data_IF_420137637572
#
_entry.id   IF_420137637572
#
_cell.length_a   1.000
_cell.length_b   1.000
_cell.length_c   1.000
_cell.angle_alpha   90.00
_cell.angle_beta   90.00
_cell.angle_gamma   90.00
#
_symmetry.space_group_name_H-M   'P 1'
#
loop_
_entity.id
_entity.type
_entity.pdbx_description
1 polymer ?
#
# COMPACT_ATOMS: atom_id res chain seq x y z
N UNK A 1 3.09 29.52 77.61
CA UNK A 1 2.06 29.38 77.45
C UNK A 1 1.68 29.17 76.32
N UNK A 2 1.47 28.28 75.83
CA UNK A 2 1.43 28.03 74.04
C UNK A 2 0.20 27.39 74.31
N UNK A 3 -1.06 27.77 73.67
CA UNK A 3 -2.42 26.93 74.16
C UNK A 3 -2.78 26.26 72.74
N UNK A 4 -3.09 25.10 72.73
CA UNK A 4 -3.40 24.28 71.95
C UNK A 4 -4.89 24.06 72.13
N UNK A 5 -5.78 24.23 71.16
CA UNK A 5 -7.24 24.21 70.62
C UNK A 5 -7.34 23.26 69.53
N UNK A 6 -8.79 22.27 69.51
CA UNK A 6 -8.64 21.12 69.38
C UNK A 6 -9.62 21.32 67.70
N UNK A 7 -9.51 20.65 66.76
CA UNK A 7 -9.50 20.43 65.41
C UNK A 7 -11.33 19.88 65.24
N UNK A 8 -12.12 20.07 65.87
CA UNK A 8 -13.40 19.04 65.68
C UNK A 8 -14.82 20.37 65.27
N UNK A 9 -14.63 21.12 64.35
CA UNK A 9 -16.30 21.71 63.58
C UNK A 9 -16.14 22.23 62.56
N UNK A 10 -16.15 21.63 61.54
CA UNK A 10 -15.76 22.64 60.64
C UNK A 10 -16.47 20.81 59.29
N UNK A 11 -17.41 20.06 59.39
CA UNK A 11 -17.64 19.05 58.50
C UNK A 11 -19.27 18.98 58.88
N UNK A 12 -19.76 19.86 58.44
CA UNK A 12 -21.66 19.57 58.49
C UNK A 12 -22.74 20.12 57.35
N UNK A 13 -21.84 21.20 56.51
CA UNK A 13 -22.44 21.90 55.68
C UNK A 13 -22.65 21.53 53.97
N UNK A 14 -21.22 20.11 53.88
CA UNK A 14 -21.24 20.20 52.48
C UNK A 14 -21.97 18.60 51.61
N UNK A 15 -22.85 18.07 52.92
CA UNK A 15 -23.22 16.55 52.57
C UNK A 15 -24.39 16.25 51.45
N UNK A 16 -25.27 18.12 51.63
CA UNK A 16 -26.15 17.69 51.03
C UNK A 16 -26.12 18.30 49.27
N UNK A 17 -25.73 19.60 49.46
CA UNK A 17 -24.96 20.12 47.95
C UNK A 17 -24.46 18.92 47.14
N UNK A 18 -23.43 17.72 47.69
CA UNK A 18 -22.94 16.54 47.18
C UNK A 18 -23.98 15.53 46.57
N UNK A 19 -24.91 15.30 47.54
CA UNK A 19 -26.02 14.69 47.22
C UNK A 19 -27.03 15.01 45.51
N UNK A 20 -27.23 16.59 45.55
CA UNK A 20 -27.60 16.98 45.13
C UNK A 20 -26.63 17.18 43.20
N UNK A 21 -25.56 17.45 43.12
CA UNK A 21 -24.65 17.22 42.02
C UNK A 21 -24.47 15.84 41.72
N UNK A 22 -24.48 14.69 42.91
CA UNK A 22 -24.79 13.34 42.26
C UNK A 22 -25.73 13.52 41.69
N UNK A 23 -27.04 13.46 41.80
CA UNK A 23 -28.33 13.47 41.05
C UNK A 23 -28.15 13.93 39.60
N UNK A 24 -27.67 15.03 39.81
CA UNK A 24 -27.55 15.94 38.38
C UNK A 24 -26.23 14.90 36.97
N UNK A 25 -25.72 14.59 37.85
CA UNK A 25 -24.66 14.04 37.02
C UNK A 25 -25.11 12.32 36.56
N UNK A 26 -25.99 11.53 37.72
CA UNK A 26 -26.76 10.90 37.11
C UNK A 26 -27.08 11.18 35.68
N UNK A 27 -28.30 12.04 35.91
CA UNK A 27 -29.29 12.13 34.62
C UNK A 27 -28.67 12.31 33.43
N UNK A 28 -27.40 13.34 33.73
CA UNK A 28 -27.07 13.74 32.46
C UNK A 28 -26.13 12.32 31.65
N UNK A 29 -25.81 11.79 32.51
CA UNK A 29 -25.21 10.27 32.29
C UNK A 29 -25.92 9.57 31.14
N UNK A 30 -27.47 9.33 32.10
CA UNK A 30 -28.44 8.35 31.14
C UNK A 30 -28.92 9.00 29.94
N UNK A 31 -29.01 10.45 29.96
CA UNK A 31 -29.48 11.29 28.78
C UNK A 31 -28.26 11.11 27.45
N UNK A 32 -26.82 11.02 28.00
CA UNK A 32 -25.73 10.39 27.09
C UNK A 32 -26.15 9.09 26.45
N UNK A 33 -26.42 8.32 27.47
CA UNK A 33 -26.44 6.85 26.79
C UNK A 33 -27.46 6.91 25.72
N UNK A 34 -28.78 7.47 26.11
CA UNK A 34 -29.76 7.16 25.21
C UNK A 34 -29.25 8.01 23.65
N UNK A 35 -28.85 9.07 23.78
CA UNK A 35 -28.35 10.02 22.15
C UNK A 35 -27.00 8.72 21.61
N UNK A 36 -26.30 8.52 22.41
CA UNK A 36 -25.52 7.59 21.87
C UNK A 36 -26.23 6.05 20.92
N UNK A 37 -27.06 5.40 21.94
CA UNK A 37 -27.87 4.30 21.47
C UNK A 37 -28.45 4.74 20.19
N UNK A 38 -29.34 5.81 20.29
CA UNK A 38 -30.46 6.22 19.49
C UNK A 38 -29.72 7.08 18.44
N UNK A 39 -28.17 7.92 18.05
CA UNK A 39 -27.73 7.70 17.10
C UNK A 39 -26.59 6.66 16.22
N UNK A 40 -26.29 5.56 16.92
CA UNK A 40 -26.03 4.47 16.23
C UNK A 40 -26.80 3.59 15.40
N UNK A 41 -28.20 3.63 16.32
CA UNK A 41 -29.65 2.91 15.68
C UNK A 41 -29.74 3.52 14.18
N UNK A 42 -29.82 4.71 14.54
CA UNK A 42 -30.38 5.65 12.84
C UNK A 42 -29.01 5.93 11.80
N UNK A 43 -27.76 5.25 12.28
CA UNK A 43 -26.60 5.56 11.61
C UNK A 43 -26.75 4.20 11.03
N UNK A 44 -26.70 3.01 11.85
CA UNK A 44 -26.96 1.86 10.76
C UNK A 44 -28.26 1.07 9.62
N UNK A 45 -29.79 2.35 10.54
CA UNK A 45 -30.60 2.48 9.91
C UNK A 45 -30.85 2.66 8.06
N UNK A 46 -29.81 4.24 8.20
CA UNK A 46 -29.24 4.19 6.76
C UNK A 46 -28.48 3.87 6.33
N UNK A 47 -27.97 3.10 6.81
CA UNK A 47 -27.35 1.97 5.67
C UNK A 47 -27.65 0.68 5.13
N UNK A 48 -28.45 0.46 5.79
CA UNK A 48 -29.69 -0.89 4.97
C UNK A 48 -30.48 -0.20 4.25
N UNK A 49 -30.81 0.75 3.95
CA UNK A 49 -31.84 1.19 3.15
C UNK A 49 -30.93 1.55 1.57
N UNK A 50 -29.91 0.70 1.19
CA UNK A 50 -29.29 0.48 0.19
C UNK A 50 -29.55 -0.41 -0.33
N UNK A 51 -30.30 -1.52 -0.19
CA UNK A 51 -30.68 -2.97 -0.96
C UNK A 51 -31.39 -2.93 -1.77
N UNK A 52 -30.39 -2.74 -3.40
CA UNK A 52 -30.27 -2.96 -4.30
C UNK A 52 -31.62 -3.77 -4.97
N UNK A 53 -32.11 -2.76 -5.68
CA UNK A 53 -33.12 -3.17 -6.95
C UNK A 53 -32.07 -3.70 -8.08
N UNK A 54 -32.26 -5.55 -8.24
CA UNK A 54 -31.51 -5.70 -9.12
C UNK A 54 -32.31 -6.04 -10.13
N UNK A 55 -32.67 -4.97 -11.24
CA UNK A 55 -32.80 -5.12 -12.75
C UNK A 55 -32.48 -4.65 -13.92
N UNK A 56 -31.82 -5.39 -14.68
CA UNK A 56 -31.53 -5.10 -16.12
C UNK A 56 -30.44 -3.82 -16.31
N UNK A 57 -29.34 -4.60 -16.12
CA UNK A 57 -28.32 -3.12 -16.07
C UNK A 57 -27.27 -4.17 -17.41
N UNK A 58 -27.34 -4.15 -18.12
CA UNK A 58 -26.28 -4.63 -19.62
C UNK A 58 -25.48 -3.63 -18.82
N UNK A 59 -24.05 -4.23 -19.31
CA UNK A 59 -23.25 -4.19 -18.37
C UNK A 59 -21.97 -3.46 -19.69
N UNK A 60 -22.68 -2.05 -19.50
CA UNK A 60 -21.43 -1.57 -20.00
C UNK A 60 -20.51 -1.68 -19.49
N UNK A 61 -19.51 -1.66 -19.67
CA UNK A 61 -18.06 -1.70 -19.16
C UNK A 61 -17.82 -0.47 -19.41
N UNK A 62 -17.96 0.71 -18.09
CA UNK A 62 -17.50 1.96 -18.19
C UNK A 62 -16.06 1.36 -17.59
N UNK A 63 -15.21 2.08 -18.18
CA UNK A 63 -14.00 2.47 -18.57
C UNK A 63 -13.73 2.61 -16.89
N UNK A 64 -12.52 2.02 -16.06
CA UNK A 64 -12.49 2.52 -14.64
C UNK A 64 -12.33 4.02 -14.85
N UNK A 65 -12.84 5.01 -13.79
CA UNK A 65 -12.94 6.29 -13.31
C UNK A 65 -11.17 6.47 -13.05
N UNK A 66 -10.50 7.79 -13.95
CA UNK A 66 -9.69 7.86 -13.94
C UNK A 66 -9.03 7.90 -12.78
N UNK A 67 -9.57 8.50 -11.98
CA UNK A 67 -9.31 8.77 -10.32
C UNK A 67 -9.14 7.60 -9.47
N UNK A 68 -9.92 6.81 -10.01
CA UNK A 68 -10.03 5.02 -9.06
C UNK A 68 -8.45 4.53 -9.26
N UNK A 69 -7.92 4.95 -10.52
CA UNK A 69 -6.80 4.50 -11.15
C UNK A 69 -5.47 5.45 -10.44
N UNK A 70 -5.35 6.66 -10.35
CA UNK A 70 -4.69 7.63 -9.84
C UNK A 70 -4.71 7.21 -8.47
N UNK A 71 -5.72 6.95 -7.81
CA UNK A 71 -5.79 6.20 -6.10
C UNK A 71 -5.38 4.82 -5.82
N UNK A 72 -5.36 3.70 -6.66
CA UNK A 72 -5.04 3.02 -7.14
C UNK A 72 -3.54 3.05 -7.02
N UNK A 73 -2.77 3.81 -7.95
CA UNK A 73 -1.27 3.62 -8.24
C UNK A 73 -0.37 4.27 -6.67
N UNK A 74 -1.38 5.30 -6.31
CA UNK A 74 -0.75 6.07 -4.97
C UNK A 74 -0.41 4.77 -3.81
N UNK A 75 -2.25 4.04 -3.76
CA UNK A 75 -2.15 2.89 -2.24
C UNK A 75 -0.81 2.07 -2.75
N UNK A 76 -0.49 1.46 -3.94
CA UNK A 76 -0.38 0.38 -4.13
C UNK A 76 0.83 0.67 -4.16
N UNK A 77 1.80 1.97 -4.66
CA UNK A 77 3.14 1.85 -4.37
C UNK A 77 3.63 2.37 -3.15
N UNK A 78 2.61 3.14 -2.21
CA UNK A 78 3.06 3.45 -1.01
C UNK A 78 2.78 1.96 -0.02
N UNK A 79 2.06 0.86 -0.39
CA UNK A 79 2.10 -0.50 0.31
C UNK A 79 3.33 -1.25 0.31
N UNK A 80 3.47 -0.64 -1.63
CA UNK A 80 5.16 -1.45 -2.03
C UNK A 80 6.64 -0.79 -1.25
N UNK A 81 6.78 0.32 -1.38
CA UNK A 81 7.60 1.14 -0.43
C UNK A 81 7.43 0.79 0.97
N UNK A 82 6.51 0.82 1.83
CA UNK A 82 6.26 0.35 3.16
C UNK A 82 6.72 -1.51 3.28
N UNK A 83 6.69 -2.63 2.17
CA UNK A 83 7.35 -3.61 2.50
C UNK A 83 8.74 -3.35 2.48
N UNK A 84 9.27 -2.24 1.37
CA UNK A 84 10.39 -2.29 1.02
C UNK A 84 11.78 -1.93 2.28
N UNK A 85 10.85 0.08 2.74
CA UNK A 85 11.63 0.69 3.80
C UNK A 85 11.36 0.80 4.71
N UNK A 86 9.56 0.77 5.37
CA UNK A 86 9.36 0.46 6.26
C UNK A 86 7.91 2.00 6.43
N UNK A 87 7.35 2.20 7.17
CA UNK A 87 6.74 3.43 7.29
C UNK A 87 7.43 5.00 7.93
N UNK A 88 7.42 5.52 6.66
CA UNK A 88 7.85 6.67 7.39
C UNK A 88 6.60 7.76 8.20
N UNK A 89 7.38 8.31 9.28
CA UNK A 89 5.98 8.79 10.16
C UNK A 89 5.72 10.17 9.19
N UNK A 90 5.94 11.05 8.52
CA UNK A 90 5.54 12.05 7.57
C UNK A 90 5.12 11.95 6.32
N UNK A 91 4.97 10.80 5.99
CA UNK A 91 4.51 9.92 4.20
C UNK A 91 5.95 9.93 3.43
N UNK A 92 6.08 9.50 2.09
CA UNK A 92 6.74 9.51 1.57
C UNK A 92 7.03 10.58 0.37
N UNK A 93 8.38 11.02 0.09
CA UNK A 93 8.96 12.05 -0.19
C UNK A 93 10.18 11.32 -1.43
N UNK A 94 10.28 12.04 -2.79
CA UNK A 94 11.13 12.02 -3.28
C UNK A 94 12.18 10.80 -3.13
N UNK A 95 13.14 10.85 -2.11
CA UNK A 95 14.52 9.92 -1.98
C UNK A 95 13.72 8.86 -1.70
N UNK A 96 12.78 8.88 -0.52
CA UNK A 96 12.12 7.49 -0.03
C UNK A 96 11.65 6.34 -0.96
N UNK A 97 11.08 7.15 -2.14
CA UNK A 97 10.32 6.21 -3.23
C UNK A 97 11.48 6.17 -4.29
N UNK A 98 12.66 7.20 -4.82
CA UNK A 98 13.76 6.57 -5.56
C UNK A 98 14.18 5.22 -4.23
N UNK A 99 15.08 4.93 -3.06
CA UNK A 99 15.53 4.66 -2.51
C UNK A 99 14.30 2.87 -2.82
N UNK A 100 13.00 2.91 -2.55
CA UNK A 100 11.87 1.52 -2.57
C UNK A 100 12.29 0.84 -4.18
N UNK A 101 12.47 2.10 -5.03
CA UNK A 101 12.05 1.66 -6.34
C UNK A 101 13.49 2.18 -7.41
N UNK A 102 14.38 1.17 -7.34
CA UNK A 102 15.57 1.13 -7.98
C UNK A 102 15.56 1.57 -9.83
N UNK A 103 14.43 1.59 -10.46
CA UNK A 103 13.79 1.59 -11.44
C UNK A 103 13.43 3.31 -11.97
N UNK A 104 13.19 3.51 -10.54
CA UNK A 104 12.56 5.01 -10.70
C UNK A 104 13.87 5.73 -10.86
N UNK A 105 13.48 7.30 -11.80
CA UNK A 105 14.37 8.17 -12.07
C UNK A 105 14.35 9.34 -11.76
N UNK A 106 15.08 10.34 -11.03
CA UNK A 106 15.25 11.43 -11.07
C UNK A 106 14.06 12.59 -11.05
N UNK A 107 14.31 12.59 -12.99
CA UNK A 107 13.18 12.72 -14.20
C UNK A 107 11.88 12.35 -13.83
N UNK A 108 11.69 11.31 -13.44
CA UNK A 108 10.24 11.17 -13.23
C UNK A 108 9.52 12.29 -12.10
N UNK A 109 10.33 12.70 -11.05
CA UNK A 109 9.94 13.86 -10.16
C UNK A 109 9.84 15.00 -10.73
N UNK A 110 9.91 15.67 -11.79
CA UNK A 110 9.68 16.88 -11.99
C UNK A 110 8.44 17.38 -12.77
N UNK A 111 8.29 18.48 -11.64
CA UNK A 111 6.55 18.83 -11.22
C UNK A 111 6.05 18.03 -10.22
N UNK A 112 6.67 17.27 -9.86
CA UNK A 112 5.93 16.42 -8.94
C UNK A 112 5.37 17.12 -7.69
N UNK A 113 4.24 17.69 -7.20
CA UNK A 113 3.93 17.99 -6.23
C UNK A 113 3.97 17.54 -4.30
N UNK A 114 4.82 18.26 -3.66
CA UNK A 114 4.18 18.03 -2.03
C UNK A 114 3.45 18.57 -1.29
N UNK A 115 3.24 18.51 -0.08
CA UNK A 115 2.55 19.18 0.82
C UNK A 115 2.82 21.02 0.35
N UNK A 116 3.79 21.37 0.55
CA UNK A 116 4.58 22.69 0.71
C UNK A 116 5.37 23.17 -0.99
N UNK A 117 5.40 22.49 -2.00
CA UNK A 117 6.24 22.90 -2.77
C UNK A 117 6.21 21.58 -4.02
N UNK A 118 7.49 21.59 -4.46
CA UNK A 118 7.75 20.55 -5.73
C UNK A 118 8.80 20.24 -6.11
N UNK A 119 8.72 19.41 -6.69
CA UNK A 119 10.08 18.84 -7.28
C UNK A 119 10.07 19.52 -8.83
N UNK A 120 11.91 19.96 -8.68
CA UNK A 120 12.07 20.20 -9.67
C UNK A 120 13.80 19.96 -10.61
N UNK A 121 13.56 19.60 -11.91
CA UNK A 121 15.21 19.46 -12.15
C UNK A 121 15.81 20.93 -12.35
N UNK A 122 16.98 20.96 -11.73
CA UNK A 122 17.98 21.94 -11.67
C UNK A 122 19.66 21.57 -11.48
N UNK A 123 19.70 22.03 -13.10
CA UNK A 123 21.28 21.77 -13.59
C UNK A 123 21.40 20.51 -13.76
N UNK A 124 20.30 19.04 -13.93
CA UNK A 124 20.51 17.86 -14.69
C UNK A 124 20.56 17.21 -12.88
N UNK A 125 19.91 18.37 -11.68
CA UNK A 125 19.47 17.11 -10.47
C UNK A 125 18.40 17.67 -9.65
N UNK A 126 17.43 16.35 -9.48
CA UNK A 126 16.23 16.80 -8.50
C UNK A 126 16.39 17.98 -7.25
N UNK A 127 16.12 19.13 -7.09
CA UNK A 127 15.96 19.80 -6.38
C UNK A 127 14.74 20.17 -5.95
N UNK A 128 13.57 20.08 -4.45
CA UNK A 128 13.27 20.55 -3.87
C UNK A 128 13.23 22.04 -4.06
N UNK A 129 11.66 22.33 -4.49
CA UNK A 129 11.51 24.10 -4.18
C UNK A 129 10.09 24.07 -3.36
N UNK A 130 10.17 24.96 -2.95
CA UNK A 130 9.12 25.47 -1.58
C UNK A 130 8.25 26.24 -2.43
N UNK A 131 6.68 25.93 -2.23
CA UNK A 131 6.04 27.07 -2.47
C UNK A 131 5.36 28.16 -1.82
N UNK A 132 5.74 27.93 -0.76
CA UNK A 132 5.01 28.40 0.80
C UNK A 132 6.27 29.22 1.76
N UNK A 133 6.65 30.31 2.10
CA UNK A 133 7.68 30.79 3.57
C UNK A 133 7.48 30.56 4.51
N UNK A 134 6.35 30.00 4.79
CA UNK A 134 6.06 29.64 6.27
C UNK A 134 4.83 29.16 6.64
N UNK A 135 3.98 28.44 7.70
CA UNK A 135 5.08 27.63 8.75
C UNK A 135 5.63 26.71 7.96
N UNK A 136 6.93 26.01 8.56
CA UNK A 136 7.11 24.98 7.69
C UNK A 136 6.84 23.75 8.78
N UNK A 137 6.73 22.55 8.04
CA UNK A 137 5.84 21.54 8.42
C UNK A 137 7.05 20.41 7.89
N UNK A 138 7.49 19.12 9.13
CA UNK A 138 7.91 18.11 8.65
C UNK A 138 7.53 17.27 8.00
N UNK A 139 6.72 17.59 7.25
CA UNK A 139 5.57 16.84 6.08
C UNK A 139 6.18 17.59 5.05
N UNK A 140 6.58 18.93 4.78
CA UNK A 140 6.96 19.22 3.49
C UNK A 140 7.17 19.14 2.33
N UNK A 141 7.89 18.01 1.95
CA UNK A 141 8.19 17.33 1.10
C UNK A 141 7.38 15.74 0.96
N UNK A 142 6.64 15.61 1.65
CA UNK A 142 5.62 13.79 1.51
C UNK A 142 4.97 14.78 -0.24
N UNK A 143 4.97 13.66 -1.14
CA UNK A 143 4.31 13.91 -2.30
C UNK A 143 2.66 13.78 -1.63
N UNK A 144 2.05 14.85 -2.40
CA UNK A 144 0.69 15.37 -2.31
C UNK A 144 -0.24 13.90 -3.06
N UNK A 145 -1.29 13.95 -3.15
CA UNK A 145 -2.43 13.30 -3.80
C UNK A 145 -1.82 13.78 -5.77
N UNK A 146 -2.56 14.96 -5.58
CA UNK A 146 -1.61 15.72 -7.05
C UNK A 146 -0.28 15.29 -7.56
N UNK A 147 0.38 15.02 -6.63
CA UNK A 147 1.88 14.63 -7.04
C UNK A 147 1.97 13.22 -7.54
N UNK A 148 1.53 12.61 -6.85
CA UNK A 148 1.26 10.54 -7.41
C UNK A 148 0.56 11.27 -8.79
N UNK A 149 -0.14 11.87 -9.35
CA UNK A 149 -1.10 11.99 -10.59
C UNK A 149 -0.17 11.98 -11.55
N UNK A 150 0.73 13.24 -11.10
CA UNK A 150 2.21 13.55 -12.21
C UNK A 150 2.63 12.67 -12.28
N UNK A 151 3.49 11.95 -10.71
CA UNK A 151 4.00 10.98 -11.25
C UNK A 151 3.96 9.48 -11.78
N UNK A 152 2.48 9.36 -11.71
CA UNK A 152 1.89 8.14 -12.80
C UNK A 152 2.32 8.69 -14.05
N UNK A 153 1.88 9.66 -14.57
CA UNK A 153 2.14 10.30 -15.81
C UNK A 153 3.73 10.67 -15.79
N UNK A 154 4.37 10.26 -15.37
CA UNK A 154 5.64 11.27 -16.06
C UNK A 154 6.49 9.73 -16.18
N UNK A 155 6.28 8.69 -14.85
CA UNK A 155 6.41 7.49 -15.23
C UNK A 155 6.07 6.24 -16.30
N UNK A 156 4.88 6.69 -16.87
CA UNK A 156 4.24 5.81 -17.63
C UNK A 156 4.70 6.50 -19.05
N UNK A 157 4.98 7.61 -19.08
CA UNK A 157 5.61 8.23 -20.57
C UNK A 157 6.65 8.14 -20.74
N UNK A 158 7.61 7.77 -19.28
CA UNK A 158 8.85 7.33 -19.61
C UNK A 158 8.80 5.99 -19.81
N UNK A 159 7.92 4.95 -19.35
CA UNK A 159 8.49 3.56 -19.79
C UNK A 159 7.54 3.31 -21.22
N UNK A 160 6.60 4.35 -21.69
CA UNK A 160 5.97 4.17 -22.67
C UNK A 160 5.06 3.02 -22.61
N UNK A 161 4.04 2.66 -21.32
CA UNK A 161 3.32 1.83 -20.49
C UNK A 161 1.85 3.00 -20.76
N UNK A 162 0.75 2.38 -21.48
CA UNK A 162 -0.63 2.74 -21.26
C UNK A 162 -1.18 1.88 -20.02
N UNK A 163 -1.82 3.02 -19.25
CA UNK A 163 -2.92 2.64 -17.80
C UNK A 163 -4.25 3.08 -18.50
N UNK A 164 -4.69 1.88 -18.35
CA UNK A 164 -6.40 1.31 -18.78
C UNK A 164 -7.20 0.90 -17.74
N UNK A 165 -6.48 0.00 -16.66
CA UNK A 165 -7.18 -0.48 -15.00
C UNK A 165 -5.65 -0.85 -14.09
N UNK A 166 -6.00 -1.71 -13.46
CA UNK A 166 -5.56 -2.04 -11.99
C UNK A 166 -4.57 -2.61 -12.39
N UNK A 167 -4.32 -3.24 -13.51
CA UNK A 167 -3.54 -4.38 -13.72
C UNK A 167 -1.79 -3.77 -14.46
N UNK A 168 -2.29 -3.05 -15.62
CA UNK A 168 -1.21 -2.12 -16.03
C UNK A 168 -0.78 -1.23 -15.08
N UNK A 169 -1.36 -0.62 -13.91
CA UNK A 169 -0.68 -0.03 -12.45
C UNK A 169 0.56 -0.81 -11.68
N UNK A 170 -0.31 -2.12 -11.49
CA UNK A 170 0.54 -3.06 -10.81
C UNK A 170 2.04 -3.89 -11.70
N UNK A 171 1.58 -3.77 -12.99
CA UNK A 171 2.90 -4.41 -13.95
C UNK A 171 3.66 -2.96 -14.07
N UNK A 172 3.22 -2.01 -13.82
CA UNK A 172 3.96 -0.38 -14.09
C UNK A 172 4.97 -0.44 -12.37
N UNK A 173 3.90 -0.60 -11.25
CA UNK A 173 4.66 -0.72 -10.24
C UNK A 173 6.02 -1.96 -10.09
N UNK A 174 5.82 -3.47 -10.14
CA UNK A 174 6.68 -4.37 -10.53
C UNK A 174 7.88 -4.02 -11.93
N UNK A 175 7.96 -2.90 -12.56
CA UNK A 175 8.70 -2.28 -13.72
C UNK A 175 9.65 -1.76 -12.96
N UNK A 176 8.67 -0.75 -11.89
CA UNK A 176 9.70 0.46 -11.06
C UNK A 176 10.58 -0.51 -9.82
N UNK A 177 10.10 -1.93 -9.23
CA UNK A 177 10.66 -2.45 -8.17
C UNK A 177 11.35 -3.18 -8.55
N UNK A 178 12.10 -3.12 -10.21
CA UNK A 178 12.50 -3.89 -10.92
C UNK A 178 12.65 -5.45 -10.78
N UNK A 179 11.55 -5.69 -11.21
CA UNK A 179 10.49 -7.45 -10.37
C UNK A 179 10.12 -7.72 -12.28
N UNK A 180 10.54 -7.01 -13.45
CA UNK A 180 9.95 -7.03 -14.41
C UNK A 180 11.35 -7.59 -15.37
N UNK A 181 11.37 -9.22 -15.41
CA UNK A 181 12.41 -10.07 -16.28
C UNK A 181 12.57 -10.97 -14.69
N UNK A 182 12.42 -10.32 -13.96
CA UNK A 182 12.20 -11.80 -13.26
C UNK A 182 11.00 -11.89 -12.58
N UNK A 183 10.54 -12.73 -13.12
CA UNK A 183 9.53 -13.78 -12.75
C UNK A 183 10.70 -14.22 -11.75
N UNK A 184 10.80 -14.11 -10.70
CA UNK A 184 11.44 -14.92 -9.69
C UNK A 184 10.29 -16.73 -10.10
N UNK A 185 10.92 -17.27 -11.39
CA UNK A 185 10.75 -18.35 -11.30
C UNK A 185 11.46 -19.23 -10.32
N UNK A 186 10.49 -19.78 -9.19
CA UNK A 186 11.41 -20.20 -8.31
C UNK A 186 12.53 -21.60 -9.17
N UNK A 187 13.92 -20.88 -8.90
CA UNK A 187 14.77 -22.62 -9.64
C UNK A 187 14.96 -22.65 -8.08
N UNK A 188 14.28 -24.17 -8.17
CA UNK A 188 15.16 -24.99 -7.05
C UNK A 188 15.99 -25.74 -7.02
N UNK A 189 16.72 -25.51 -8.39
CA UNK A 189 18.46 -26.61 -8.96
C UNK A 189 18.59 -25.98 -10.16
N UNK A 190 19.41 -25.67 -10.20
CA UNK A 190 20.33 -25.32 -11.71
C UNK A 190 21.59 -26.60 -11.70
N UNK A 191 21.69 -27.18 -12.85
CA UNK A 191 22.66 -27.82 -13.79
C UNK A 191 23.46 -26.79 -14.49
N UNK A 192 24.61 -27.98 -15.16
CA UNK A 192 24.64 -27.83 -16.88
C UNK A 192 23.91 -27.99 -17.91
N UNK A 193 23.37 -27.01 -18.49
CA UNK A 193 21.85 -27.59 -19.57
C UNK A 193 21.15 -27.92 -19.11
N UNK A 194 20.48 -27.61 -17.76
CA UNK A 194 19.20 -27.86 -16.90
C UNK A 194 18.99 -27.49 -15.95
N UNK A 195 17.73 -26.57 -15.99
CA UNK A 195 17.17 -25.99 -14.47
C UNK A 195 15.59 -26.33 -14.05
N UNK A 196 15.94 -26.68 -13.47
CA UNK A 196 14.76 -27.45 -12.03
C UNK A 196 14.32 -26.40 -11.41
N UNK A 197 13.21 -26.06 -11.94
CA UNK A 197 11.95 -25.24 -11.14
C UNK A 197 11.16 -25.35 -10.25
N UNK A 198 10.19 -26.15 -10.04
CA UNK A 198 9.33 -26.66 -8.97
C UNK A 198 9.20 -28.48 -9.03
N UNK A 199 8.47 -29.25 -8.07
CA UNK A 199 7.48 -30.28 -8.56
C UNK A 199 6.72 -29.54 -7.73
N UNK A 200 5.61 -28.69 -7.65
CA UNK A 200 4.77 -28.12 -6.74
C UNK A 200 3.76 -28.24 -8.52
N UNK A 201 3.03 -28.91 -8.40
CA UNK A 201 2.23 -29.27 -9.60
C UNK A 201 0.49 -28.09 -9.74
N UNK A 202 0.75 -27.20 -8.76
CA UNK A 202 0.07 -26.48 -8.21
C UNK A 202 0.62 -24.91 -9.08
N UNK A 203 1.65 -24.58 -9.40
CA UNK A 203 2.57 -23.83 -9.94
C UNK A 203 1.70 -23.49 -11.32
N UNK A 204 1.14 -21.80 -11.43
CA UNK A 204 1.46 -22.37 -13.08
C UNK A 204 2.37 -22.04 -13.89
N UNK A 205 2.47 -22.58 -14.95
CA UNK A 205 3.34 -23.25 -15.76
C UNK A 205 3.76 -21.81 -16.74
N UNK A 206 3.40 -21.21 -16.70
CA UNK A 206 3.24 -19.98 -18.25
C UNK A 206 4.71 -18.94 -17.86
N UNK A 207 4.68 -18.95 -16.26
CA UNK A 207 5.93 -18.21 -16.04
C UNK A 207 7.35 -18.87 -16.64
N UNK A 208 6.88 -20.41 -15.90
CA UNK A 208 8.35 -21.06 -16.08
C UNK A 208 8.25 -21.40 -17.83
N UNK A 209 7.90 -21.52 -18.51
CA UNK A 209 8.01 -22.00 -20.08
C UNK A 209 8.34 -19.90 -20.64
N UNK A 210 8.14 -18.92 -20.16
CA UNK A 210 8.73 -17.83 -20.45
C UNK A 210 9.87 -17.92 -20.21
N UNK A 211 10.33 -17.94 -18.87
CA UNK A 211 11.89 -18.10 -18.67
C UNK A 211 12.45 -19.39 -19.60
N UNK A 212 11.93 -20.33 -19.75
CA UNK A 212 12.69 -21.36 -20.41
C UNK A 212 12.90 -21.11 -21.81
N UNK A 213 12.00 -20.45 -22.57
CA UNK A 213 12.15 -19.88 -23.62
C UNK A 213 13.08 -18.69 -23.87
N UNK A 214 13.35 -18.07 -22.99
CA UNK A 214 14.27 -17.05 -22.36
C UNK A 214 16.13 -17.53 -22.49
N UNK A 215 15.79 -18.42 -22.02
CA UNK A 215 17.42 -19.69 -21.88
C UNK A 215 17.41 -20.13 -23.16
N UNK A 216 16.68 -20.34 -24.34
CA UNK A 216 17.06 -21.31 -25.49
C UNK A 216 16.74 -22.63 -25.58
N UNK A 217 15.98 -22.92 -23.93
CA UNK A 217 15.76 -24.51 -23.50
C UNK A 217 14.25 -24.96 -24.50
N UNK A 218 14.40 -26.53 -23.50
CA UNK A 218 12.81 -27.25 -24.15
C UNK A 218 12.29 -27.17 -22.38
N UNK A 219 11.06 -26.80 -22.60
CA UNK A 219 10.46 -26.82 -21.58
C UNK A 219 9.42 -28.22 -21.09
N UNK A 220 9.82 -28.67 -20.03
CA UNK A 220 9.62 -30.01 -19.66
C UNK A 220 8.54 -30.33 -18.64
N UNK A 221 7.19 -30.20 -18.62
CA UNK A 221 6.12 -30.10 -17.59
C UNK A 221 6.52 -31.60 -16.53
N UNK A 222 7.14 -32.71 -16.79
CA UNK A 222 7.29 -33.43 -16.09
C UNK A 222 8.91 -34.26 -16.21
N UNK A 223 9.80 -33.10 -15.98
CA UNK A 223 10.99 -33.45 -16.35
C UNK A 223 11.54 -34.05 -14.52
N UNK A 224 12.75 -34.61 -14.63
CA UNK A 224 13.56 -35.01 -13.28
C UNK A 224 14.03 -33.99 -12.40
N UNK A 225 13.95 -34.65 -11.41
CA UNK A 225 14.92 -33.33 -10.79
C UNK A 225 16.58 -33.19 -10.74
N UNK A 226 16.99 -34.35 -10.89
CA UNK A 226 18.19 -34.80 -11.05
C UNK A 226 19.05 -34.25 -11.85
N UNK A 227 20.92 -34.33 -11.95
CA UNK A 227 21.98 -33.96 -12.61
C UNK A 227 21.69 -34.96 -13.81
N UNK A 228 22.22 -34.29 -15.27
CA UNK A 228 22.15 -35.19 -16.17
C UNK A 228 22.93 -36.24 -16.29
N UNK A 229 24.08 -36.63 -15.02
CA UNK A 229 24.97 -37.38 -15.26
C UNK A 229 24.66 -38.39 -13.77
N UNK A 230 23.41 -38.35 -12.98
CA UNK A 230 22.65 -38.92 -11.61
C UNK A 230 22.68 -40.92 -11.87
N UNK A 231 23.90 -41.20 -11.54
CA UNK A 231 23.35 -42.73 -11.21
C UNK A 231 21.90 -43.15 -11.06
N UNK A 232 21.49 -42.44 -9.50
CA UNK A 232 20.54 -42.87 -9.12
C UNK A 232 19.74 -41.34 -8.82
N UNK A 233 18.26 -41.25 -9.48
CA UNK A 233 17.34 -40.27 -9.31
C UNK A 233 15.82 -40.56 -8.23
N UNK A 234 15.29 -39.46 -8.29
CA UNK A 234 13.68 -40.04 -7.78
C UNK A 234 12.89 -39.59 -8.82
N UNK A 235 11.84 -40.61 -8.65
CA UNK A 235 11.13 -40.36 -9.89
C UNK A 235 9.91 -39.58 -9.60
N UNK A 236 10.16 -38.39 -9.22
CA UNK A 236 9.39 -37.21 -8.90
C UNK A 236 9.33 -35.99 -10.33
N UNK A 237 8.08 -36.27 -10.80
CA UNK A 237 7.62 -34.96 -11.85
C UNK A 237 8.06 -33.64 -11.38
N UNK A 238 9.15 -32.45 -12.05
CA UNK A 238 9.08 -31.48 -11.48
C UNK A 238 8.96 -30.51 -13.21
N UNK A 239 8.51 -29.19 -13.57
CA UNK A 239 8.52 -28.16 -14.15
C UNK A 239 10.27 -27.94 -14.41
N UNK A 240 10.81 -28.42 -15.46
CA UNK A 240 12.44 -28.46 -15.86
C UNK A 240 12.37 -27.73 -17.05
N UNK A 241 13.72 -27.25 -17.37
CA UNK A 241 14.16 -26.80 -18.61
C UNK A 241 15.79 -27.09 -19.22
N UNK A 242 15.22 -27.78 -20.28
CA UNK A 242 16.83 -28.39 -20.85
C UNK A 242 17.60 -27.56 -21.80
N UNK A 243 18.54 -27.45 -21.74
CA UNK A 243 19.25 -26.73 -23.09
C UNK A 243 20.65 -26.88 -23.19
#
# INVERSE_FOLDING_TARGET
MICVAPLKQCVGENVENIRLILSFMKGLFILLVILIIGGGGYYVYQQQGRVLTDSDMTEEETMPDEKALEAFFQETLVVKSVERIGFPIEGFDATLLLQAFPRLEERDFDGVKSFEGHYEITDGTLAFIRDQESPVSSAERTISNEGYVILLNNVSARLEKDIRDEASITDLISMLAGEEGVSSVPIMQEYEGKVVYTVDAAVDPEPLEADCRLREGTFNDCGTTCAPNAEVCTSVCAFTCEY
#
